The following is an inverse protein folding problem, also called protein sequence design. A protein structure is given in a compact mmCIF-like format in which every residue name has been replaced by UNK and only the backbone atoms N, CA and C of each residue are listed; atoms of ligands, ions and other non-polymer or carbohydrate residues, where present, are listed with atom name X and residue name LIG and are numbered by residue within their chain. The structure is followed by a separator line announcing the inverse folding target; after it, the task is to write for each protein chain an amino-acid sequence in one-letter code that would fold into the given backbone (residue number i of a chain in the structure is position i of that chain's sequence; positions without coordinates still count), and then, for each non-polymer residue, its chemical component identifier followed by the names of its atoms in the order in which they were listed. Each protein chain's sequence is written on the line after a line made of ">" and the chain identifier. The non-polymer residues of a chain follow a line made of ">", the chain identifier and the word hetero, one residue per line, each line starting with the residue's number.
data_IF_784862213253
#
_entry.id   IF_784862213253
#
_cell.length_a   1.000
_cell.length_b   1.000
_cell.length_c   1.000
_cell.angle_alpha   90.00
_cell.angle_beta   90.00
_cell.angle_gamma   90.00
#
_symmetry.space_group_name_H-M   'P 1'
#
loop_
_entity.id
_entity.type
_entity.pdbx_description
1 polymer ?
#
# COMPACT_ATOMS: atom_id res chain seq x y z
N UNK A 1 -10.40 11.14 -25.67
CA UNK A 1 -9.10 10.03 -25.04
C UNK A 1 -9.41 10.23 -23.50
N UNK A 2 -10.19 9.20 -22.47
CA UNK A 2 -10.27 9.88 -21.13
C UNK A 2 -8.75 8.56 -20.88
N UNK A 3 -7.94 9.43 -19.97
CA UNK A 3 -6.82 9.02 -19.88
C UNK A 3 -7.09 8.20 -18.20
N UNK A 4 -6.28 7.14 -18.20
CA UNK A 4 -6.26 6.51 -17.11
C UNK A 4 -6.68 7.13 -15.63
N UNK A 5 -5.66 8.19 -15.34
CA UNK A 5 -5.23 8.81 -14.79
C UNK A 5 -3.87 10.12 -14.86
N UNK A 6 -4.71 11.28 -14.11
CA UNK A 6 -3.73 12.21 -14.39
C UNK A 6 -3.28 12.89 -12.66
N UNK A 7 -1.33 13.21 -12.45
CA UNK A 7 -1.15 13.53 -11.29
C UNK A 7 -1.55 14.74 -11.73
N UNK A 8 -1.68 15.67 -10.17
CA UNK A 8 -1.73 17.16 -9.91
C UNK A 8 -0.25 17.42 -9.35
N UNK A 9 -0.12 18.42 -10.01
CA UNK A 9 1.22 18.98 -9.57
C UNK A 9 1.03 20.85 -9.68
N UNK A 10 0.86 21.19 -8.53
CA UNK A 10 0.61 22.80 -8.07
C UNK A 10 2.48 23.55 -7.62
N UNK A 11 1.93 24.50 -7.71
CA UNK A 11 3.19 25.69 -7.73
C UNK A 11 3.78 25.38 -6.33
N UNK A 12 3.20 25.19 -5.67
CA UNK A 12 4.05 24.99 -3.92
C UNK A 12 4.63 23.67 -3.71
N UNK A 13 4.56 22.24 -4.66
CA UNK A 13 4.84 21.19 -5.17
C UNK A 13 6.82 21.41 -4.96
N UNK A 14 6.48 22.34 -6.73
CA UNK A 14 7.47 22.52 -7.57
C UNK A 14 8.37 23.56 -6.76
N UNK A 15 7.82 24.47 -6.00
CA UNK A 15 8.89 24.92 -5.00
C UNK A 15 9.30 24.19 -3.88
N UNK A 16 9.06 23.38 -3.47
CA UNK A 16 9.49 22.37 -1.81
C UNK A 16 10.33 21.47 -2.96
N UNK A 17 10.37 20.82 -3.80
CA UNK A 17 11.53 20.46 -5.02
C UNK A 17 12.60 21.30 -5.08
N UNK A 18 12.26 22.79 -5.40
CA UNK A 18 13.51 23.78 -5.95
C UNK A 18 14.27 23.60 -4.32
N UNK A 19 13.48 24.22 -3.01
CA UNK A 19 14.16 24.00 -1.97
C UNK A 19 14.92 23.15 -1.42
N UNK A 20 14.93 21.99 -1.94
CA UNK A 20 15.61 20.72 -1.96
C UNK A 20 16.81 20.38 -2.74
N UNK A 21 16.61 20.87 -3.79
CA UNK A 21 17.98 20.92 -4.94
C UNK A 21 18.60 21.43 -4.71
N UNK A 22 18.41 22.98 -3.66
CA UNK A 22 19.29 24.22 -3.13
C UNK A 22 19.95 24.39 -2.07
N UNK A 23 19.18 22.66 -1.42
CA UNK A 23 20.18 22.20 0.35
C UNK A 23 21.46 21.38 -0.05
N UNK A 24 21.75 21.94 0.88
CA UNK A 24 23.16 20.56 1.09
C UNK A 24 22.78 19.09 1.31
N UNK A 25 21.40 18.87 1.28
CA UNK A 25 20.74 17.38 1.25
C UNK A 25 20.15 17.24 0.30
N UNK A 26 20.53 16.41 -1.07
CA UNK A 26 20.18 15.74 -1.86
C UNK A 26 19.65 14.42 -1.36
N UNK A 27 20.19 13.79 -0.47
CA UNK A 27 19.86 12.52 0.00
C UNK A 27 20.33 12.05 1.51
N UNK A 28 19.03 11.14 2.13
CA UNK A 28 19.19 10.92 3.39
C UNK A 28 19.09 12.59 4.10
N UNK A 29 18.13 13.69 3.47
CA UNK A 29 17.90 14.42 4.10
C UNK A 29 16.58 14.80 5.24
N UNK A 30 17.08 16.15 5.97
CA UNK A 30 15.46 16.08 6.85
C UNK A 30 14.25 15.81 6.20
N UNK A 31 14.37 16.27 4.71
CA UNK A 31 12.74 16.11 4.56
C UNK A 31 12.15 14.55 4.55
N UNK A 32 12.92 13.69 4.54
CA UNK A 32 12.05 12.12 4.57
C UNK A 32 11.56 12.47 6.63
N UNK A 33 12.15 12.71 7.16
CA UNK A 33 11.80 12.28 8.91
C UNK A 33 10.58 13.56 8.44
N UNK A 34 10.52 14.64 8.03
CA UNK A 34 9.56 15.81 8.26
C UNK A 34 8.26 14.67 7.28
N UNK A 35 8.34 14.36 6.46
CA UNK A 35 7.31 13.46 5.60
C UNK A 35 6.94 12.08 6.53
N UNK A 36 7.82 11.44 6.98
CA UNK A 36 7.27 10.18 7.72
C UNK A 36 6.35 11.14 9.29
N UNK A 37 7.26 12.16 9.47
CA UNK A 37 5.81 12.89 11.03
C UNK A 37 4.56 13.44 10.30
N UNK A 38 4.65 14.18 9.47
CA UNK A 38 3.28 14.55 8.74
C UNK A 38 2.28 13.43 8.54
N UNK A 39 3.16 12.35 7.88
CA UNK A 39 2.02 11.38 7.28
C UNK A 39 1.95 10.34 8.95
N UNK A 40 2.61 10.22 9.62
CA UNK A 40 2.07 9.64 11.08
C UNK A 40 1.22 10.67 11.80
N UNK A 41 1.42 12.01 11.61
CA UNK A 41 0.17 12.89 12.15
C UNK A 41 -1.16 12.45 11.71
N UNK A 42 -1.12 12.80 10.76
CA UNK A 42 -2.18 12.70 9.63
C UNK A 42 -3.10 11.75 9.93
N UNK A 43 -2.49 10.44 10.02
CA UNK A 43 -3.35 9.42 10.12
C UNK A 43 -3.33 8.59 11.61
N UNK A 44 -2.76 9.27 12.13
CA UNK A 44 -2.91 8.83 13.80
C UNK A 44 -1.96 7.59 14.35
N UNK A 45 -1.20 7.37 13.14
CA UNK A 45 -0.07 6.79 13.80
C UNK A 45 0.83 6.87 14.59
N UNK A 46 1.80 6.18 15.22
CA UNK A 46 2.86 5.72 16.10
C UNK A 46 4.23 6.50 15.04
N UNK A 47 3.99 5.68 13.91
CA UNK A 47 5.25 5.86 12.60
C UNK A 47 4.86 5.89 11.67
N UNK A 48 5.46 5.85 10.98
CA UNK A 48 5.33 6.37 9.24
C UNK A 48 6.78 6.37 8.58
N UNK A 49 7.11 4.89 7.79
CA UNK A 49 8.35 4.83 7.14
C UNK A 49 8.17 5.17 5.43
N UNK A 50 8.98 6.09 4.88
CA UNK A 50 8.60 6.35 3.67
C UNK A 50 9.76 5.34 2.51
N UNK A 51 9.27 5.25 1.60
CA UNK A 51 9.56 3.95 1.20
C UNK A 51 9.50 4.89 -1.00
N UNK A 52 10.57 3.77 -1.94
CA UNK A 52 10.83 4.76 -2.99
C UNK A 52 9.36 4.20 -4.11
N UNK A 53 8.55 3.96 -3.63
CA UNK A 53 7.36 3.24 -4.21
C UNK A 53 6.00 2.50 -3.79
N UNK A 54 5.03 2.22 -3.86
CA UNK A 54 3.93 1.49 -2.93
C UNK A 54 4.24 0.26 -3.16
N UNK A 55 4.56 -0.66 -4.38
CA UNK A 55 4.84 -1.89 -4.33
C UNK A 55 6.31 -2.34 -3.61
N UNK A 56 7.25 -1.36 -3.13
CA UNK A 56 8.16 -1.90 -2.11
C UNK A 56 7.88 -1.37 -0.72
N UNK A 57 6.93 -0.41 -0.50
CA UNK A 57 6.18 -0.80 0.59
C UNK A 57 4.98 -1.64 1.32
N UNK A 58 4.41 -2.50 0.25
CA UNK A 58 3.76 -3.30 0.11
C UNK A 58 4.13 -4.71 0.16
N UNK A 59 5.66 -4.79 -0.13
CA UNK A 59 6.66 -5.53 0.06
C UNK A 59 7.20 -6.04 1.46
N UNK A 60 7.52 -4.74 2.19
CA UNK A 60 7.55 -4.33 3.34
C UNK A 60 6.92 -4.73 4.24
N UNK A 61 5.72 -4.07 4.04
CA UNK A 61 4.17 -4.15 5.09
C UNK A 61 4.11 -6.31 4.89
N UNK A 62 3.90 -6.53 3.71
CA UNK A 62 4.06 -8.32 4.22
C UNK A 62 5.24 -9.19 5.06
N UNK A 63 6.60 -8.49 4.47
CA UNK A 63 7.68 -8.74 5.62
C UNK A 63 7.11 -8.55 6.48
N UNK A 64 6.90 -7.35 7.26
CA UNK A 64 6.46 -6.58 8.41
C UNK A 64 5.68 -7.29 9.52
N UNK A 65 4.72 -7.88 8.67
CA UNK A 65 3.37 -9.06 9.06
C UNK A 65 4.00 -10.32 9.27
N UNK A 66 5.55 -10.68 8.71
CA UNK A 66 5.45 -12.34 9.28
C UNK A 66 5.34 -13.13 7.92
N UNK A 67 4.79 -12.30 6.70
CA UNK A 67 4.38 -13.91 6.05
C UNK A 67 5.52 -14.14 5.29
N UNK A 68 5.08 -15.32 5.07
CA UNK A 68 6.29 -16.25 4.74
C UNK A 68 5.90 -17.51 3.83
N UNK A 69 6.65 -18.77 3.52
CA UNK A 69 6.17 -19.95 3.04
C UNK A 69 5.19 -20.82 4.04
N UNK A 70 3.93 -21.23 3.27
CA UNK A 70 2.98 -21.68 4.17
C UNK A 70 1.99 -20.54 4.50
N UNK A 71 1.83 -19.43 4.62
CA UNK A 71 0.95 -18.90 4.97
C UNK A 71 -0.06 -18.42 3.74
N UNK A 72 -0.94 -17.79 3.73
CA UNK A 72 -2.04 -17.47 3.03
C UNK A 72 -2.67 -16.31 2.92
N UNK A 73 -2.44 -15.21 1.89
CA UNK A 73 -3.02 -14.13 2.37
C UNK A 73 -3.83 -13.09 1.46
N UNK A 74 -5.10 -13.27 1.38
CA UNK A 74 -6.59 -12.53 0.80
C UNK A 74 -5.92 -11.25 0.63
N UNK A 75 -6.55 -11.45 -1.17
CA UNK A 75 -6.58 -10.37 -1.44
C UNK A 75 -7.63 -10.20 -2.97
N UNK A 76 -7.72 -9.01 -3.14
CA UNK A 76 -8.58 -9.25 -4.89
C UNK A 76 -8.29 -9.23 -6.16
N UNK A 77 -8.74 -9.62 -6.96
CA UNK A 77 -8.12 -10.35 -8.46
C UNK A 77 -8.31 -8.46 -9.08
N UNK A 78 -9.29 -7.88 -8.36
CA UNK A 78 -9.37 -6.50 -9.79
C UNK A 78 -8.46 -5.55 -8.45
N UNK A 79 -7.21 -5.45 -9.02
CA UNK A 79 -6.08 -4.61 -8.57
C UNK A 79 -4.74 -4.32 -9.16
N UNK A 80 -4.17 -3.57 -8.45
CA UNK A 80 -2.60 -3.49 -9.23
C UNK A 80 -2.15 -4.94 -9.24
N UNK A 81 -0.90 -5.44 -9.57
CA UNK A 81 -0.27 -6.65 -9.55
C UNK A 81 0.74 -6.92 -8.34
N UNK A 82 0.76 -5.75 -8.06
CA UNK A 82 1.96 -5.36 -6.85
C UNK A 82 0.84 -6.03 -5.44
N UNK A 83 -0.50 -5.78 -5.65
CA UNK A 83 -0.90 -6.60 -4.39
C UNK A 83 -0.91 -8.08 -3.97
N UNK A 84 -0.91 -8.32 -5.35
CA UNK A 84 -0.87 -10.16 -5.31
C UNK A 84 0.88 -10.18 -4.97
N UNK A 85 1.54 -9.54 -5.82
CA UNK A 85 2.88 -10.02 -5.83
C UNK A 85 3.72 -9.47 -5.02
N UNK A 86 2.98 -9.06 -3.76
CA UNK A 86 3.76 -8.57 -2.47
C UNK A 86 4.33 -9.77 -1.32
N UNK A 87 2.83 -10.29 -1.71
CA UNK A 87 2.23 -11.73 -0.98
C UNK A 87 3.81 -12.78 -1.62
N UNK A 88 3.60 -13.36 -3.22
CA UNK A 88 4.49 -13.79 -3.21
C UNK A 88 6.18 -13.33 -3.30
N UNK A 89 6.82 -12.27 -3.01
CA UNK A 89 7.92 -12.20 -2.56
C UNK A 89 8.43 -12.20 -1.40
N UNK A 90 7.35 -12.51 -0.19
CA UNK A 90 8.05 -13.09 1.16
C UNK A 90 7.45 -14.47 0.83
N UNK A 91 7.36 -15.06 -0.09
CA UNK A 91 7.23 -16.55 -0.38
C UNK A 91 5.62 -16.95 0.51
N UNK A 92 4.79 -16.21 0.66
CA UNK A 92 3.55 -16.60 0.85
C UNK A 92 2.82 -17.08 -0.30
N UNK A 93 1.58 -17.66 -0.20
CA UNK A 93 0.40 -17.96 -1.06
C UNK A 93 -0.65 -16.87 -1.14
N UNK A 94 -0.93 -15.59 -2.49
CA UNK A 94 -1.86 -15.34 -2.43
C UNK A 94 -3.33 -15.82 -2.77
N UNK A 95 -4.22 -15.31 -2.00
CA UNK A 95 -5.76 -16.22 -1.83
C UNK A 95 -6.91 -15.20 -2.59
N UNK A 96 -7.44 -15.67 -3.50
CA UNK A 96 -7.97 -13.97 -4.32
C UNK A 96 -9.54 -14.23 -3.87
N UNK A 97 -10.08 -13.35 -3.53
CA UNK A 97 -11.41 -12.88 -2.93
C UNK A 97 -12.44 -12.22 -4.09
N UNK A 98 -13.27 -12.20 -4.26
CA UNK A 98 -14.00 -11.08 -5.18
C UNK A 98 -14.46 -10.11 -4.49
N UNK A 99 -14.71 -9.10 -5.59
CA UNK A 99 -15.15 -8.16 -5.32
C UNK A 99 -16.65 -7.65 -4.66
N UNK A 100 -16.83 -6.83 -4.14
CA UNK A 100 -18.55 -6.26 -4.04
C UNK A 100 -18.75 -5.33 -5.28
N UNK A 101 -20.08 -5.98 -6.02
CA UNK A 101 -20.01 -5.41 -7.60
C UNK A 101 -20.53 -4.03 -7.51
N UNK A 102 -20.85 -3.77 -5.84
CA UNK A 102 -21.40 -1.94 -5.88
C UNK A 102 -20.44 -1.27 -5.52
N UNK A 103 -19.46 -1.42 -4.14
CA UNK A 103 -18.11 -0.75 -3.78
C UNK A 103 -16.99 -1.55 -4.65
N UNK A 104 -16.48 -2.34 -5.06
CA UNK A 104 -15.43 -2.62 -5.76
C UNK A 104 -13.88 -2.75 -4.43
N UNK A 105 -14.78 -2.99 -3.87
CA UNK A 105 -13.70 -3.60 -2.20
C UNK A 105 -14.26 -4.81 -2.14
N UNK A 106 -12.87 -5.35 -1.49
CA UNK A 106 -12.81 -7.43 -1.26
C UNK A 106 -14.35 -7.64 -0.60
N UNK A 107 -15.01 -8.78 -0.98
CA UNK A 107 -15.95 -8.89 -0.27
C UNK A 107 -15.81 -10.09 0.40
N UNK A 108 -16.11 -9.55 2.18
CA UNK A 108 -15.64 -10.42 3.02
C UNK A 108 -16.32 -11.61 3.47
N UNK A 109 -17.63 -11.48 2.51
CA UNK A 109 -18.34 -12.81 2.98
C UNK A 109 -18.05 -14.20 1.79
N UNK A 110 -16.54 -13.71 1.25
CA UNK A 110 -16.32 -14.82 0.79
C UNK A 110 -14.72 -15.52 1.21
N UNK A 111 -13.89 -14.47 2.28
CA UNK A 111 -12.86 -14.91 2.90
C UNK A 111 -13.16 -15.76 3.92
N UNK A 112 -14.48 -15.76 4.77
CA UNK A 112 -14.81 -16.74 6.19
C UNK A 112 -15.56 -17.51 5.68
N UNK A 113 -16.16 -18.56 5.79
CA UNK A 113 -17.20 -19.31 6.46
C UNK A 113 -17.99 -18.76 6.88
N UNK A 114 -19.24 -18.33 6.87
CA UNK A 114 -20.08 -18.06 7.84
C UNK A 114 -20.60 -18.99 8.80
N UNK A 115 -20.54 -18.36 9.74
CA UNK A 115 -21.51 -19.86 11.13
C UNK A 115 -22.50 -20.02 10.56
N UNK A 116 -23.36 -19.99 9.13
CA UNK A 116 -24.28 -20.22 8.99
C UNK A 116 -24.21 -21.20 7.99
N UNK A 117 -22.61 -21.23 7.15
CA UNK A 117 -22.65 -22.37 6.04
C UNK A 117 -22.04 -24.02 6.99
N UNK A 118 -21.88 -23.74 7.95
CA UNK A 118 -21.36 -24.55 8.92
C UNK A 118 -22.76 -25.44 9.44
N UNK A 119 -23.84 -25.17 9.59
CA UNK A 119 -25.36 -25.90 10.05
C UNK A 119 -26.02 -26.25 8.79
N UNK A 120 -25.53 -26.42 7.33
CA UNK A 120 -26.13 -27.39 6.58
C UNK A 120 -25.67 -28.48 6.48
#
# INVERSE_FOLDING_TARGET
>A
MIPYGRQTIEEDDIEEVVKVLRSDYLTTGPKIAEFEKLVADYVGAKYAVAISNDTAALHAACHAAGIGPGDEVITTPITFAASANCILYCGGTPVFADVDPKTYNICLLYTSPSPRDTER
#
